data_IF_429642134064
#
_entry.id   IF_429642134064
#
_cell.length_a   1.000
_cell.length_b   1.000
_cell.length_c   1.000
_cell.angle_alpha   90.00
_cell.angle_beta   90.00
_cell.angle_gamma   90.00
#
_symmetry.space_group_name_H-M   'P 1'
#
loop_
_entity.id
_entity.type
_entity.pdbx_description
1 polymer ?
#
# COMPACT_ATOMS: atom_id res chain seq x y z
N UNK A 1 9.55 -13.61 15.97
CA UNK A 1 9.32 -12.59 15.21
C UNK A 1 8.64 -12.37 14.13
N UNK A 2 8.24 -11.21 13.53
CA UNK A 2 7.48 -11.65 12.46
C UNK A 2 7.94 -10.72 11.24
N UNK A 3 7.95 -10.39 9.76
CA UNK A 3 8.44 -10.44 9.21
C UNK A 3 6.93 -10.20 7.75
N UNK A 4 7.13 -8.87 7.20
CA UNK A 4 6.12 -8.78 5.82
C UNK A 4 7.08 -8.25 5.16
N UNK A 5 6.52 -8.92 3.47
CA UNK A 5 7.33 -8.29 2.40
C UNK A 5 6.05 -7.98 1.13
N UNK A 6 6.10 -7.02 0.55
CA UNK A 6 5.89 -6.46 -0.57
C UNK A 6 6.77 -7.02 -1.97
N UNK A 7 5.40 -6.87 -2.53
CA UNK A 7 6.19 -7.37 -4.31
C UNK A 7 5.86 -6.47 -5.05
N UNK A 8 6.28 -6.38 -6.45
CA UNK A 8 6.08 -5.31 -7.36
C UNK A 8 7.09 -4.48 -7.36
N UNK A 9 7.42 -3.91 -8.23
CA UNK A 9 8.09 -2.29 -8.60
C UNK A 9 7.19 -1.03 -8.00
N UNK A 10 7.73 -0.26 -7.41
CA UNK A 10 6.98 0.48 -7.02
C UNK A 10 7.71 1.83 -7.83
N UNK A 11 8.80 2.01 -8.14
CA UNK A 11 9.41 3.02 -8.54
C UNK A 11 9.22 2.89 -10.25
N UNK A 12 8.65 3.88 -10.81
CA UNK A 12 8.10 3.96 -12.04
C UNK A 12 9.77 4.46 -13.25
N UNK A 13 10.01 2.95 -13.31
CA UNK A 13 11.44 2.85 -14.55
C UNK A 13 10.57 2.03 -15.63
N UNK A 14 11.65 2.07 -16.75
CA UNK A 14 11.25 1.78 -17.73
C UNK A 14 10.96 0.15 -18.11
N UNK A 15 11.70 -0.73 -17.03
CA UNK A 15 11.48 -2.08 -16.74
C UNK A 15 10.93 -2.08 -15.25
N UNK A 16 9.76 -2.72 -15.38
CA UNK A 16 9.07 -2.62 -13.93
C UNK A 16 8.91 -4.45 -13.80
N UNK A 17 9.04 -5.01 -12.58
CA UNK A 17 8.52 -6.62 -12.54
C UNK A 17 7.43 -6.35 -11.64
N UNK A 18 6.34 -6.91 -12.40
CA UNK A 18 4.74 -7.10 -11.44
C UNK A 18 4.95 -7.97 -10.12
N UNK A 19 4.32 -7.32 -9.06
CA UNK A 19 3.88 -7.96 -8.01
C UNK A 19 3.23 -9.03 -8.22
N UNK A 20 2.94 -9.78 -6.42
CA UNK A 20 1.79 -11.14 -6.21
C UNK A 20 1.60 -10.25 -5.27
N UNK A 21 1.78 -8.91 -4.49
CA UNK A 21 0.60 -9.14 -3.03
C UNK A 21 1.60 -9.22 -2.18
N UNK A 22 1.12 -9.39 -0.80
CA UNK A 22 1.94 -9.53 0.59
C UNK A 22 2.07 -10.94 0.69
N UNK A 23 3.21 -11.33 1.38
CA UNK A 23 3.81 -12.28 2.25
C UNK A 23 4.20 -12.17 3.51
N UNK A 24 4.10 -13.12 4.42
CA UNK A 24 4.09 -12.77 6.00
C UNK A 24 4.96 -14.42 6.30
N UNK A 25 6.21 -13.95 6.96
CA UNK A 25 6.67 -14.94 7.57
C UNK A 25 6.47 -15.15 9.73
N UNK A 26 6.55 -15.84 10.05
CA UNK A 26 6.53 -15.78 11.60
C UNK A 26 7.70 -16.94 12.15
N UNK A 27 8.59 -16.94 11.32
CA UNK A 27 9.65 -17.87 11.55
C UNK A 27 10.59 -16.67 11.77
N UNK A 28 10.92 -15.42 11.48
CA UNK A 28 12.27 -14.85 11.11
C UNK A 28 12.68 -15.22 9.51
N UNK A 29 11.76 -15.08 9.02
CA UNK A 29 12.13 -15.48 7.10
C UNK A 29 12.59 -16.42 6.80
N UNK A 30 12.28 -17.61 7.31
CA UNK A 30 12.40 -18.86 6.79
C UNK A 30 12.06 -19.41 6.49
N UNK A 31 10.33 -18.93 6.15
CA UNK A 31 9.42 -19.04 5.63
C UNK A 31 8.37 -18.28 5.52
N UNK A 32 7.54 -18.78 4.21
CA UNK A 32 6.79 -17.27 3.57
C UNK A 32 5.84 -18.28 3.58
N UNK A 33 4.38 -17.22 3.81
CA UNK A 33 2.63 -17.58 3.17
C UNK A 33 3.02 -16.29 2.59
N UNK A 34 2.24 -16.12 1.06
CA UNK A 34 1.16 -15.24 0.84
C UNK A 34 -0.15 -15.15 1.58
N UNK A 35 -0.46 -13.54 1.92
CA UNK A 35 -1.63 -13.32 2.82
C UNK A 35 -2.39 -11.85 2.36
N UNK A 36 -2.12 -11.85 0.84
CA UNK A 36 -3.19 -11.24 -0.04
C UNK A 36 -2.66 -10.03 -1.04
N UNK A 37 -3.40 -9.59 -1.14
CA UNK A 37 -3.38 -8.47 -2.23
C UNK A 37 -2.89 -8.62 -3.29
N UNK A 38 -3.29 -9.94 -4.08
CA UNK A 38 -2.20 -10.15 -5.56
C UNK A 38 -2.68 -9.50 -6.04
N UNK A 39 -3.47 -8.92 -6.67
CA UNK A 39 -4.14 -8.17 -7.51
C UNK A 39 -3.60 -7.35 -7.93
N UNK A 40 -3.07 -6.50 -6.97
CA UNK A 40 -2.14 -5.36 -6.37
C UNK A 40 -1.23 -4.71 -7.31
N UNK A 41 -0.18 -5.60 -7.75
CA UNK A 41 0.58 -5.38 -8.81
C UNK A 41 1.82 -4.50 -8.13
N UNK A 42 1.94 -3.29 -7.28
CA UNK A 42 2.75 -2.99 -6.64
C UNK A 42 2.29 -2.77 -5.04
N UNK A 43 3.71 -3.01 -4.43
CA UNK A 43 3.61 -2.73 -2.90
C UNK A 43 4.67 -1.57 -2.80
N UNK A 44 4.24 -0.44 -2.67
CA UNK A 44 5.23 1.04 -1.85
C UNK A 44 5.30 0.39 -0.72
N UNK A 45 4.60 0.46 0.28
CA UNK A 45 5.09 0.31 1.79
C UNK A 45 4.30 -0.21 2.75
N UNK A 46 4.86 -1.09 3.73
CA UNK A 46 4.61 -1.53 4.58
C UNK A 46 4.35 -0.87 6.24
N UNK A 47 3.34 -0.57 7.11
CA UNK A 47 3.45 -0.28 7.98
C UNK A 47 2.69 -1.32 9.59
N UNK A 48 3.58 -1.42 10.24
CA UNK A 48 3.43 -2.48 11.74
C UNK A 48 3.19 -1.42 12.61
N UNK A 49 2.09 -1.49 13.31
CA UNK A 49 1.59 -1.11 14.34
C UNK A 49 2.50 -1.41 15.49
N UNK A 50 2.95 -0.48 16.39
CA UNK A 50 4.31 -0.72 17.13
C UNK A 50 3.88 -1.45 18.37
N UNK A 51 2.72 -1.48 18.66
CA UNK A 51 1.56 -1.98 20.00
C UNK A 51 1.17 -3.48 19.85
N UNK A 52 1.12 -3.58 18.67
CA UNK A 52 -0.35 -4.47 18.13
C UNK A 52 -0.08 -5.44 16.55
N UNK A 53 1.23 -6.35 16.35
CA UNK A 53 1.19 -6.69 15.22
C UNK A 53 0.83 -7.00 14.18
N UNK A 54 -1.27 -7.98 14.90
CA UNK A 54 -1.82 -7.84 13.72
C UNK A 54 -2.61 -6.71 13.08
N UNK A 55 -2.05 -6.13 13.51
CA UNK A 55 -3.03 -3.97 13.14
C UNK A 55 -1.75 -3.66 11.56
N UNK A 56 -1.92 -4.05 10.53
CA UNK A 56 -0.91 -3.44 9.64
C UNK A 56 -1.47 -2.90 8.38
N UNK A 57 -0.87 -1.75 7.67
CA UNK A 57 -1.34 -0.95 6.85
C UNK A 57 -0.44 -1.26 5.29
N UNK A 58 -1.08 -1.22 4.48
CA UNK A 58 -0.33 -1.32 3.03
C UNK A 58 -1.14 0.10 2.13
N UNK A 59 0.56 0.74 1.73
CA UNK A 59 0.45 1.30 0.45
C UNK A 59 0.16 0.62 -0.95
N UNK A 60 -0.88 0.36 -1.79
CA UNK A 60 -0.65 -0.31 -2.54
C UNK A 60 -0.61 0.54 -3.69
N UNK A 61 -0.06 0.73 -5.47
CA UNK A 61 0.17 1.62 -5.79
C UNK A 61 -0.59 0.79 -7.07
N UNK A 62 -0.35 -0.18 -7.42
CA UNK A 62 -1.31 -0.57 -8.53
C UNK A 62 -0.59 -1.30 -9.67
N UNK A 63 -0.99 -1.77 -10.68
CA UNK A 63 -0.51 -1.91 -12.00
C UNK A 63 0.27 -0.88 -12.53
N UNK A 64 1.46 -0.81 -12.96
CA UNK A 64 2.15 0.27 -13.70
C UNK A 64 1.84 0.63 -15.07
N UNK A 65 0.96 -0.77 -15.56
CA UNK A 65 0.44 -0.77 -17.27
C UNK A 65 -1.21 -0.48 -17.37
N UNK A 66 -2.06 -0.53 -16.06
CA UNK A 66 -3.04 -0.44 -16.29
C UNK A 66 -3.64 0.01 -15.23
N UNK A 67 -5.11 1.03 -15.32
CA UNK A 67 -5.94 1.43 -14.18
C UNK A 67 -6.51 -0.31 -14.05
N UNK A 68 -6.42 -0.06 -12.35
CA UNK A 68 -6.84 -1.06 -11.85
C UNK A 68 -7.74 -1.03 -10.50
N UNK A 69 -9.05 -1.13 -9.82
CA UNK A 69 -9.81 -1.14 -8.95
C UNK A 69 -8.80 -1.45 -7.69
N UNK A 70 -7.61 -2.60 -7.78
CA UNK A 70 -7.27 -2.76 -6.32
C UNK A 70 -5.84 -1.55 -5.77
N UNK A 71 -5.99 -0.28 -6.39
CA UNK A 71 -5.12 0.55 -5.84
C UNK A 71 -6.05 1.00 -4.67
N UNK A 72 -5.23 1.53 -3.34
CA UNK A 72 -5.34 2.42 -2.27
C UNK A 72 -4.62 1.98 -1.50
N UNK A 73 -5.23 2.14 -0.03
CA UNK A 73 -4.31 2.06 1.30
C UNK A 73 -5.90 1.31 1.70
N UNK A 74 -4.36 0.01 2.23
CA UNK A 74 -5.34 -1.10 2.92
C UNK A 74 -4.66 -1.12 4.39
N UNK A 75 -6.31 -1.92 5.06
CA UNK A 75 -5.51 -2.19 6.28
C UNK A 75 -6.08 -3.48 7.07
N UNK A 76 -5.33 -4.55 7.56
CA UNK A 76 -5.74 -5.46 8.01
C UNK A 76 -5.47 -5.20 10.00
N UNK A 77 -6.45 -6.09 10.52
CA UNK A 77 -6.67 -5.89 12.08
C UNK A 77 -6.40 -7.77 12.71
N UNK A 78 -6.40 -8.30 11.64
CA UNK A 78 -6.45 -9.55 12.02
C UNK A 78 -5.15 -10.53 11.68
N UNK A 79 -3.97 -9.40 11.49
CA UNK A 79 -2.62 -10.20 11.13
C UNK A 79 -2.20 -10.78 9.36
N UNK A 80 -3.52 -10.29 8.57
CA UNK A 80 -3.30 -10.29 7.10
C UNK A 80 -4.22 -11.43 6.83
N UNK A 81 -5.25 -12.21 7.59
CA UNK A 81 -6.27 -12.91 7.38
C UNK A 81 -7.39 -12.23 6.13
N UNK A 82 -7.82 -10.65 6.58
CA UNK A 82 -8.08 -10.13 5.55
C UNK A 82 -7.85 -8.87 5.87
N UNK A 83 -8.42 -8.03 4.36
CA UNK A 83 -7.94 -6.76 4.33
C UNK A 83 -9.01 -6.11 3.97
N UNK A 84 -8.98 -4.90 4.30
CA UNK A 84 -9.97 -3.48 4.92
C UNK A 84 -9.35 -2.62 3.26
N UNK A 85 -9.72 -2.09 2.39
CA UNK A 85 -9.23 -1.02 1.65
C UNK A 85 -10.18 0.33 2.24
N UNK A 86 -9.40 0.56 3.23
CA UNK A 86 -9.40 2.06 4.33
C UNK A 86 -9.43 3.45 3.38
N UNK A 87 -8.48 3.41 2.13
CA UNK A 87 -8.76 4.67 1.16
C UNK A 87 -8.55 4.47 -0.64
N UNK A 88 -9.52 4.70 -1.21
CA UNK A 88 -9.65 4.73 -2.76
C UNK A 88 -9.52 5.79 -2.87
N UNK A 89 -8.94 6.17 -4.00
CA UNK A 89 -8.93 7.42 -5.18
C UNK A 89 -9.50 7.36 -6.00
N UNK A 90 -8.95 6.77 -6.97
CA UNK A 90 -9.51 6.17 -8.44
C UNK A 90 -8.64 4.74 -9.07
N UNK A 91 -9.03 4.03 -10.00
CA UNK A 91 -8.05 3.52 -10.97
C UNK A 91 -6.83 3.96 -11.35
N UNK A 92 -6.66 4.97 -11.24
CA UNK A 92 -5.31 5.63 -12.07
C UNK A 92 -4.77 6.07 -10.83
N UNK A 93 -4.89 6.31 -9.34
CA UNK A 93 -4.05 6.75 -8.14
C UNK A 93 -4.02 5.64 -7.46
N UNK A 94 -2.87 5.02 -7.01
CA UNK A 94 -3.03 4.26 -5.21
C UNK A 94 -2.14 5.10 -4.44
N UNK A 95 -1.36 4.25 -3.39
CA UNK A 95 -0.57 5.18 -2.31
C UNK A 95 0.67 4.57 -2.72
N UNK A 96 1.52 5.32 -2.68
CA UNK A 96 3.13 5.06 -2.72
C UNK A 96 3.56 4.76 -1.21
N UNK A 97 3.34 5.33 -0.08
CA UNK A 97 3.84 5.85 0.56
C UNK A 97 2.49 6.02 2.11
N UNK A 98 3.01 5.58 3.39
CA UNK A 98 2.72 5.29 4.66
C UNK A 98 3.09 5.23 6.13
N UNK A 99 2.89 6.52 6.41
CA UNK A 99 3.79 6.76 7.74
C UNK A 99 2.93 6.72 8.52
N UNK A 100 3.20 6.38 9.81
CA UNK A 100 2.56 6.53 10.84
C UNK A 100 3.32 7.03 12.16
N UNK A 101 2.71 7.81 13.21
CA UNK A 101 3.20 8.37 14.12
C UNK A 101 3.38 6.83 15.53
N UNK A 102 4.82 6.77 15.88
CA UNK A 102 5.31 5.80 16.79
C UNK A 102 4.01 6.08 17.99
N UNK A 103 4.06 7.09 18.32
CA UNK A 103 3.84 7.68 19.73
C UNK A 103 2.15 7.69 20.03
N UNK A 104 1.88 7.79 18.33
CA UNK A 104 0.14 8.26 18.66
C UNK A 104 -0.14 7.23 17.36
N UNK A 105 -0.34 5.97 17.39
CA UNK A 105 -0.82 5.04 16.15
C UNK A 105 -2.24 5.38 15.42
N UNK A 106 -2.71 6.21 15.68
CA UNK A 106 -3.82 6.50 15.50
C UNK A 106 -3.80 8.10 14.29
N UNK A 107 -2.76 8.42 14.00
CA UNK A 107 -2.38 9.51 13.29
C UNK A 107 -1.40 8.81 12.26
N UNK A 108 -1.62 9.12 11.11
CA UNK A 108 -0.59 8.62 9.98
C UNK A 108 -0.98 9.53 8.82
N UNK A 109 0.27 9.67 8.08
CA UNK A 109 -0.06 9.85 6.82
C UNK A 109 0.14 9.53 5.78
N UNK A 110 -0.19 9.88 4.34
CA UNK A 110 0.17 8.84 3.46
C UNK A 110 0.20 9.44 1.92
N UNK A 111 0.76 8.85 1.36
CA UNK A 111 1.30 9.96 -0.02
C UNK A 111 0.39 9.02 -1.20
N UNK A 112 -0.52 10.19 -1.69
CA UNK A 112 -1.08 9.00 -2.87
C UNK A 112 -0.43 9.62 -4.19
N UNK A 113 -0.43 9.11 -5.64
CA UNK A 113 0.28 8.90 -6.57
C UNK A 113 -0.62 8.59 -7.81
N UNK A 114 -0.76 9.46 -8.63
CA UNK A 114 -1.45 8.60 -9.88
C UNK A 114 -0.13 8.80 -11.11
N UNK A 115 -0.13 7.41 -11.03
CA UNK A 115 0.70 6.50 -12.35
C UNK A 115 0.46 6.03 -13.32
N UNK A 116 0.13 6.64 -14.63
CA UNK A 116 -0.09 5.50 -15.73
C UNK A 116 0.79 5.59 -16.67
N UNK A 117 1.00 3.97 -16.95
CA UNK A 117 2.05 4.26 -17.95
C UNK A 117 1.36 3.45 -19.28
N UNK A 118 1.92 3.78 -20.44
CA UNK A 118 1.53 3.07 -21.87
C UNK A 118 2.58 2.71 -22.51
N UNK A 119 2.52 2.06 -23.68
CA UNK A 119 3.95 2.04 -23.90
C UNK A 119 4.78 3.09 -24.64
N UNK A 120 4.53 4.28 -25.16
CA UNK A 120 5.23 5.86 -25.38
C UNK A 120 5.11 6.56 -24.52
N UNK A 121 4.09 6.44 -23.29
CA UNK A 121 3.92 7.39 -22.12
C UNK A 121 3.92 7.26 -20.93
N UNK A 122 4.25 8.31 -19.79
CA UNK A 122 4.32 8.28 -18.20
C UNK A 122 3.52 9.28 -18.01
N UNK A 123 2.05 9.05 -17.35
CA UNK A 123 1.57 10.25 -17.11
C UNK A 123 1.80 9.98 -15.39
N UNK A 124 2.31 11.31 -14.30
CA UNK A 124 2.78 10.75 -12.92
C UNK A 124 2.09 12.93 -12.57
N UNK A 125 1.60 12.68 -11.77
CA UNK A 125 1.43 13.75 -10.66
C UNK A 125 0.23 14.28 -10.96
N UNK A 126 -0.76 13.59 -11.65
CA UNK A 126 -2.26 14.05 -11.86
C UNK A 126 -3.30 14.29 -10.88
N UNK A 127 -4.58 14.34 -10.78
CA UNK A 127 -5.67 15.29 -9.95
C UNK A 127 -5.83 13.79 -8.68
N UNK A 128 -5.17 12.73 -8.64
CA UNK A 128 -5.30 11.71 -7.66
C UNK A 128 -4.12 11.85 -6.60
N UNK A 129 -3.15 12.54 -6.99
CA UNK A 129 -1.63 12.51 -6.09
C UNK A 129 -2.27 13.59 -5.39
N UNK A 130 -1.95 12.96 -4.05
CA UNK A 130 -1.82 14.36 -2.71
C UNK A 130 -1.35 13.37 -1.68
N UNK A 131 -0.78 14.33 -0.13
CA UNK A 131 -0.91 14.12 0.71
C UNK A 131 -1.99 13.95 1.72
N UNK A 132 -2.23 12.92 2.50
CA UNK A 132 -3.33 12.40 3.44
C UNK A 132 -3.26 12.20 4.77
N UNK A 133 -4.13 12.74 5.36
CA UNK A 133 -3.92 12.25 7.28
C UNK A 133 -4.97 12.12 7.66
N UNK A 134 -4.53 10.85 8.20
CA UNK A 134 -5.87 10.22 9.42
C UNK A 134 -5.54 10.75 10.88
N UNK A 135 -6.59 11.14 11.97
CA UNK A 135 -6.23 11.35 13.22
C UNK A 135 -7.09 10.08 14.34
N UNK A 136 -7.84 9.12 12.91
CA UNK A 136 -8.63 8.15 13.61
C UNK A 136 -8.34 6.18 13.43
N UNK A 137 -7.15 6.45 12.87
CA UNK A 137 -6.63 4.99 12.74
C UNK A 137 -6.77 4.58 11.28
N UNK A 138 -7.28 5.84 10.36
CA UNK A 138 -7.54 5.50 9.00
C UNK A 138 -9.13 5.00 8.72
N UNK A 139 -9.99 5.37 9.62
CA UNK A 139 -11.33 5.27 9.60
C UNK A 139 -12.01 6.37 8.43
N UNK A 140 -10.95 7.65 8.79
CA UNK A 140 -11.22 8.60 7.67
C UNK A 140 -9.75 9.49 7.88
N UNK A 141 -9.85 10.29 6.23
CA UNK A 141 -8.51 10.73 5.87
C UNK A 141 -9.12 11.80 4.85
N UNK A 142 -7.98 12.59 5.27
CA UNK A 142 -8.54 14.18 5.01
C UNK A 142 -7.15 14.73 3.72
N UNK A 143 -7.28 15.56 3.33
CA UNK A 143 -6.28 15.97 2.32
C UNK A 143 -5.87 17.13 2.69
N UNK A 144 -4.27 16.93 2.86
CA UNK A 144 -3.27 17.65 3.77
C UNK A 144 -2.68 19.25 2.90
#
# INVERSE_FOLDING_TARGET
MQVWAGTGEEDSRNTISPGCGIFKSTDGGLTWKRVGLEKTGAIGRIVVHPTNPNIVYVAALGQAWSANPERGLYKTTDGGQTWQLVKFISPQAGFIDVAMDPSNPEVLFAASWQRVRGPYFLNSGGPGSALWKTTDGGKTWTEV
#
